data_IF_273766876326
#
_entry.id   IF_273766876326
#
_cell.length_a   1.000
_cell.length_b   1.000
_cell.length_c   1.000
_cell.angle_alpha   90.00
_cell.angle_beta   90.00
_cell.angle_gamma   90.00
#
_symmetry.space_group_name_H-M   'P 1'
#
loop_
_entity.id
_entity.type
_entity.pdbx_description
1 polymer ?
#
# COMPACT_ATOMS: atom_id res chain seq x y z
N UNK A 1 -44.45 -13.76 -26.05
CA UNK A 1 -43.77 -14.14 -24.95
C UNK A 1 -42.53 -14.99 -25.37
N UNK A 2 -41.99 -15.23 -26.27
CA UNK A 2 -40.52 -15.69 -27.31
C UNK A 2 -40.07 -14.72 -27.28
N UNK A 3 -39.92 -13.57 -27.94
CA UNK A 3 -38.94 -12.74 -28.14
C UNK A 3 -37.98 -11.96 -27.27
N UNK A 4 -38.79 -11.88 -26.12
CA UNK A 4 -37.91 -10.82 -24.71
C UNK A 4 -36.88 -11.81 -24.59
N UNK A 5 -37.09 -13.60 -24.44
CA UNK A 5 -36.28 -14.24 -24.04
C UNK A 5 -35.19 -14.79 -24.76
N UNK A 6 -35.57 -14.13 -26.26
CA UNK A 6 -34.09 -14.18 -27.10
C UNK A 6 -33.58 -13.09 -26.86
N UNK A 7 -33.97 -11.84 -27.00
CA UNK A 7 -33.17 -10.60 -26.55
C UNK A 7 -32.38 -10.86 -25.04
N UNK A 8 -32.99 -11.39 -24.00
CA UNK A 8 -32.07 -11.65 -22.78
C UNK A 8 -31.12 -12.31 -23.25
N UNK A 9 -31.38 -13.64 -24.00
CA UNK A 9 -30.29 -14.71 -24.64
C UNK A 9 -29.15 -13.95 -25.50
N UNK A 10 -29.41 -12.88 -26.23
CA UNK A 10 -28.37 -12.17 -26.91
C UNK A 10 -27.37 -11.45 -25.74
N UNK A 11 -28.42 -10.61 -25.02
CA UNK A 11 -27.66 -9.71 -24.25
C UNK A 11 -26.41 -10.68 -23.83
N UNK A 12 -27.15 -11.77 -22.75
CA UNK A 12 -26.05 -12.36 -21.81
C UNK A 12 -24.78 -12.47 -22.84
N UNK A 13 -24.87 -13.60 -23.54
CA UNK A 13 -23.71 -13.95 -24.55
C UNK A 13 -22.98 -12.86 -25.26
N UNK A 14 -23.40 -10.98 -25.12
CA UNK A 14 -22.49 -10.21 -25.57
C UNK A 14 -22.15 -10.10 -24.38
N UNK A 15 -22.49 -10.45 -22.72
CA UNK A 15 -21.90 -9.41 -21.53
C UNK A 15 -20.40 -10.70 -21.75
N UNK A 16 -20.73 -12.23 -21.85
CA UNK A 16 -20.01 -13.61 -21.64
C UNK A 16 -18.56 -13.08 -22.46
N UNK A 17 -18.71 -12.61 -23.92
CA UNK A 17 -17.81 -11.91 -24.58
C UNK A 17 -16.68 -11.21 -24.08
N UNK A 18 -17.36 -9.70 -23.76
CA UNK A 18 -16.74 -9.25 -22.70
C UNK A 18 -15.97 -9.71 -21.84
N UNK A 19 -16.48 -10.67 -21.05
CA UNK A 19 -15.78 -10.90 -20.02
C UNK A 19 -14.80 -11.91 -20.60
N UNK A 20 -14.64 -12.66 -21.21
CA UNK A 20 -13.54 -13.64 -21.96
C UNK A 20 -12.19 -12.90 -22.38
N UNK A 21 -12.65 -12.09 -23.45
CA UNK A 21 -11.65 -10.39 -23.36
C UNK A 21 -10.81 -9.72 -22.62
N UNK A 22 -11.64 -9.82 -20.80
CA UNK A 22 -10.85 -8.74 -19.90
C UNK A 22 -9.88 -10.35 -19.39
N UNK A 23 -10.07 -11.73 -19.45
CA UNK A 23 -9.00 -12.61 -18.80
C UNK A 23 -8.09 -12.77 -19.97
N UNK A 24 -8.22 -12.59 -21.29
CA UNK A 24 -6.78 -12.58 -21.97
C UNK A 24 -6.11 -10.70 -22.17
N UNK A 25 -6.43 -10.27 -21.49
CA UNK A 25 -5.99 -8.85 -21.52
C UNK A 25 -4.27 -9.27 -20.67
N UNK A 26 -3.15 -8.76 -20.61
CA UNK A 26 -2.09 -8.93 -19.83
C UNK A 26 -2.47 -7.91 -18.52
N UNK A 27 -2.50 -9.19 -17.66
CA UNK A 27 -2.92 -9.08 -16.38
C UNK A 27 -1.29 -7.72 -15.56
N UNK A 28 -1.61 -6.75 -15.94
CA UNK A 28 -0.68 -5.65 -15.10
C UNK A 28 0.63 -6.47 -14.78
N UNK A 29 1.46 -7.12 -15.87
CA UNK A 29 2.40 -7.78 -15.42
C UNK A 29 3.84 -6.55 -15.67
N UNK A 30 4.37 -6.32 -14.30
CA UNK A 30 5.62 -5.65 -14.48
C UNK A 30 5.90 -4.44 -13.99
N UNK A 31 4.86 -3.26 -13.94
CA UNK A 31 4.62 -1.70 -13.93
C UNK A 31 4.15 -1.89 -12.53
N UNK A 32 3.26 -2.29 -12.01
CA UNK A 32 2.74 -2.01 -10.59
C UNK A 32 3.18 -2.07 -9.17
N UNK A 33 4.61 -3.36 -9.52
CA UNK A 33 5.27 -3.55 -8.74
C UNK A 33 6.20 -2.47 -8.67
N UNK A 34 6.60 -1.82 -9.81
CA UNK A 34 7.87 -0.74 -10.12
C UNK A 34 7.05 0.67 -9.25
N UNK A 35 6.16 0.83 -9.27
CA UNK A 35 5.54 2.31 -8.54
C UNK A 35 5.24 2.08 -7.11
N UNK A 36 4.91 0.30 -7.21
CA UNK A 36 4.69 0.49 -5.43
C UNK A 36 6.52 0.10 -4.84
N UNK A 37 7.08 0.01 -5.49
CA UNK A 37 8.64 -0.01 -4.84
C UNK A 37 8.98 1.56 -4.64
N UNK A 38 8.46 2.57 -5.31
CA UNK A 38 9.04 4.02 -5.31
C UNK A 38 7.92 4.60 -4.56
N UNK A 39 6.96 4.88 -4.80
CA UNK A 39 5.82 5.55 -4.01
C UNK A 39 5.43 4.77 -2.42
N UNK A 40 5.39 5.89 -1.53
CA UNK A 40 4.95 5.14 -0.35
C UNK A 40 3.26 6.02 -0.38
N UNK A 41 2.52 5.25 -0.36
CA UNK A 41 0.66 5.39 0.05
C UNK A 41 0.93 5.60 1.54
N UNK A 42 -0.32 6.15 1.95
CA UNK A 42 -1.14 6.61 3.73
C UNK A 42 -1.32 5.10 4.04
N UNK A 43 -1.78 4.18 3.55
CA UNK A 43 -1.82 2.65 4.23
C UNK A 43 -0.85 2.46 4.47
N UNK A 44 0.44 1.97 3.66
CA UNK A 44 2.05 1.78 4.08
C UNK A 44 2.77 2.59 5.16
N UNK A 45 2.34 3.71 4.80
CA UNK A 45 2.91 4.93 6.53
C UNK A 45 2.21 4.12 7.55
N UNK A 46 0.67 4.03 7.36
CA UNK A 46 -0.11 3.84 8.43
C UNK A 46 0.39 1.75 8.96
N UNK A 47 0.57 0.94 8.30
CA UNK A 47 1.31 -0.14 8.56
C UNK A 47 2.36 -0.26 8.65
N UNK A 48 3.37 0.62 8.49
CA UNK A 48 4.88 0.79 8.58
C UNK A 48 4.62 0.95 10.17
N UNK A 49 4.12 2.72 10.93
CA UNK A 49 3.92 2.54 11.88
C UNK A 49 3.28 1.85 13.04
N UNK A 50 2.37 1.17 12.58
CA UNK A 50 1.85 -0.10 13.66
C UNK A 50 2.86 -1.43 13.66
N UNK A 51 3.36 -1.59 13.03
CA UNK A 51 5.07 -2.65 12.92
C UNK A 51 5.87 -2.12 13.49
N UNK A 52 6.02 -1.24 13.33
CA UNK A 52 7.29 -0.20 14.60
C UNK A 52 6.84 -0.08 15.77
N UNK A 53 5.27 -0.01 16.36
CA UNK A 53 4.82 -0.08 17.37
C UNK A 53 4.63 -1.02 18.19
N UNK A 54 4.42 -2.19 17.50
CA UNK A 54 4.77 -3.81 17.59
C UNK A 54 5.73 -4.42 17.74
N UNK A 55 7.09 -3.80 17.01
CA UNK A 55 8.43 -4.35 17.07
C UNK A 55 9.05 -3.60 17.76
N UNK A 56 8.90 -1.99 17.70
CA UNK A 56 9.96 -1.64 18.10
C UNK A 56 10.74 -0.33 16.68
N UNK A 57 11.48 0.59 16.69
CA UNK A 57 11.71 1.78 15.79
C UNK A 57 13.10 0.95 15.28
N UNK A 58 14.11 0.00 15.66
CA UNK A 58 15.07 -0.46 15.21
C UNK A 58 14.77 -1.67 14.31
N UNK A 59 13.67 -2.32 14.64
CA UNK A 59 13.53 -3.83 14.12
C UNK A 59 13.05 -3.66 12.66
N UNK A 60 14.19 -2.65 11.55
CA UNK A 60 13.54 -2.75 10.39
C UNK A 60 13.60 -3.83 9.87
N UNK A 61 14.39 -4.65 10.21
CA UNK A 61 14.76 -6.12 9.01
C UNK A 61 13.25 -7.53 9.67
N UNK A 62 12.84 -7.54 10.73
CA UNK A 62 11.14 -7.75 11.43
C UNK A 62 10.41 -7.30 10.33
N UNK A 63 10.19 -5.84 10.61
CA UNK A 63 9.74 -4.84 9.92
C UNK A 63 9.05 -5.24 8.52
N UNK A 64 10.48 -5.52 7.65
CA UNK A 64 10.64 -6.08 6.32
C UNK A 64 10.08 -7.78 6.05
N UNK A 65 9.48 -8.13 7.09
CA UNK A 65 9.51 -9.78 6.78
C UNK A 65 8.07 -9.71 6.34
N UNK A 66 7.69 -8.37 7.31
CA UNK A 66 6.13 -8.59 7.53
C UNK A 66 5.69 -7.72 6.11
N UNK A 67 6.35 -6.54 5.64
CA UNK A 67 5.99 -5.97 4.71
C UNK A 67 7.00 -6.25 3.23
N UNK A 68 6.48 -7.02 3.02
CA UNK A 68 6.77 -8.35 1.84
C UNK A 68 7.28 -7.19 0.67
N UNK A 69 7.05 -5.98 0.56
CA UNK A 69 7.37 -5.35 -0.47
C UNK A 69 8.15 -4.09 -0.71
N UNK A 70 8.93 -4.22 0.52
CA UNK A 70 9.69 -2.81 1.10
C UNK A 70 10.96 -3.90 1.32
N UNK A 71 12.37 -2.99 1.08
CA UNK A 71 13.35 -3.94 1.90
C UNK A 71 13.47 -2.58 2.94
N UNK A 72 14.47 -3.64 4.30
CA UNK A 72 14.87 -2.64 5.48
C UNK A 72 15.35 -1.46 5.54
N UNK A 73 16.21 -0.97 4.45
CA UNK A 73 17.16 -0.11 4.02
C UNK A 73 15.62 0.82 3.62
N UNK A 74 14.95 0.78 3.06
CA UNK A 74 13.72 1.50 2.67
C UNK A 74 12.58 1.86 3.73
N UNK A 75 12.21 0.54 4.23
CA UNK A 75 11.40 1.08 5.80
C UNK A 75 12.11 2.21 6.77
N UNK A 76 13.68 1.95 6.95
CA UNK A 76 14.85 2.78 8.19
C UNK A 76 14.24 4.08 7.50
N UNK A 77 14.66 4.50 5.94
CA UNK A 77 14.49 6.07 5.15
C UNK A 77 13.10 6.44 5.59
N UNK A 78 12.06 5.75 5.14
CA UNK A 78 10.71 6.19 5.31
C UNK A 78 10.43 6.56 6.90
N UNK A 79 10.77 5.45 7.68
CA UNK A 79 10.62 5.96 9.37
C UNK A 79 11.37 7.05 9.42
N UNK A 80 12.33 7.85 9.25
CA UNK A 80 13.35 8.67 9.54
C UNK A 80 12.66 9.82 9.16
N UNK A 81 11.76 9.72 7.70
CA UNK A 81 11.65 10.70 6.95
C UNK A 81 10.01 10.84 7.83
N UNK A 82 9.20 9.91 8.08
CA UNK A 82 7.94 10.20 8.84
C UNK A 82 8.08 11.05 10.02
N UNK A 83 9.23 10.74 10.75
CA UNK A 83 9.91 11.17 12.25
C UNK A 83 10.47 12.73 12.02
N UNK A 84 11.22 12.86 10.81
CA UNK A 84 11.50 14.21 10.38
C UNK A 84 10.54 14.94 10.19
N UNK A 85 9.25 14.72 9.52
CA UNK A 85 8.13 15.45 8.91
C UNK A 85 7.30 15.80 10.17
N UNK A 86 7.29 14.94 11.10
CA UNK A 86 6.49 15.10 12.12
C UNK A 86 7.00 16.43 13.07
N UNK A 87 8.48 16.01 13.10
CA UNK A 87 9.26 17.15 13.93
C UNK A 87 9.16 18.54 13.22
N UNK A 88 8.87 18.46 11.75
CA UNK A 88 8.92 19.90 11.38
C UNK A 88 8.16 20.62 10.70
N UNK A 89 7.07 20.17 11.82
CA UNK A 89 5.60 20.70 11.51
C UNK A 89 4.79 20.07 10.36
N UNK A 90 4.96 19.22 9.76
CA UNK A 90 4.11 18.38 8.46
C UNK A 90 3.44 17.27 8.33
N UNK A 91 3.19 17.06 9.48
CA UNK A 91 2.33 15.97 9.88
C UNK A 91 0.61 15.89 9.21
N UNK A 92 0.33 16.76 8.20
CA UNK A 92 -1.16 17.07 7.89
C UNK A 92 -1.73 15.84 7.51
N UNK A 93 -0.90 14.51 7.08
CA UNK A 93 -1.41 13.84 6.42
C UNK A 93 -1.30 12.62 7.26
N UNK A 94 -0.80 12.66 8.51
CA UNK A 94 -0.86 11.20 9.04
C UNK A 94 -2.07 11.31 10.30
N UNK A 95 -2.75 10.75 10.61
CA UNK A 95 -3.89 10.38 12.08
C UNK A 95 -3.01 11.04 12.94
N UNK A 96 -3.85 11.94 14.44
CA UNK A 96 -3.25 12.34 15.12
C UNK A 96 -2.79 11.49 16.26
N UNK A 97 -3.29 9.89 16.31
CA UNK A 97 -2.64 8.83 17.41
C UNK A 97 -1.08 9.06 16.89
N UNK A 98 -0.49 8.98 15.58
CA UNK A 98 0.83 8.87 15.13
C UNK A 98 2.10 9.73 15.12
N UNK A 99 1.27 10.75 15.46
CA UNK A 99 1.62 11.86 15.83
C UNK A 99 2.54 12.05 17.39
N UNK A 100 1.58 11.65 18.40
CA UNK A 100 2.01 11.34 19.48
C UNK A 100 2.96 10.06 19.79
N UNK A 101 2.93 9.34 19.06
CA UNK A 101 3.73 7.88 18.99
C UNK A 101 5.17 8.40 18.42
N UNK A 102 5.35 9.20 16.92
CA UNK A 102 6.25 9.58 16.51
C UNK A 102 7.46 10.81 17.52
N UNK A 103 6.73 11.78 18.30
CA UNK A 103 7.13 12.55 19.28
C UNK A 103 7.79 11.61 20.07
N UNK A 104 7.79 10.42 20.56
CA UNK A 104 8.79 9.26 21.25
C UNK A 104 9.79 8.86 21.11
N UNK A 105 9.60 8.36 18.93
CA UNK A 105 10.54 7.71 18.85
C UNK A 105 12.23 8.44 18.58
N UNK A 106 13.21 7.84 19.26
CA UNK A 106 14.20 8.37 19.10
C UNK A 106 15.13 7.21 18.08
N UNK A 107 15.07 7.27 16.99
CA UNK A 107 15.67 7.17 15.97
C UNK A 107 17.34 7.31 16.13
N UNK A 108 18.57 6.04 16.53
CA UNK A 108 19.97 6.43 17.14
C UNK A 108 20.75 6.83 15.84
N UNK A 109 21.35 8.13 15.33
CA UNK A 109 21.99 8.41 14.29
C UNK A 109 23.76 7.75 14.65
N UNK A 110 23.67 6.55 14.28
CA UNK A 110 24.90 5.55 14.02
C UNK A 110 25.92 6.50 12.76
#
# INVERSE_FOLDING_TARGET
MEIENALLTLEILELKEKIQHLHDQPHQSKTESARIRLHWDVAQDELLLKLVKMFGPRNCKEISEEMKSRTEKQIYFRLRYLTDLYHRNHAKKLSADWRQYLSKIQLVVE
#
